data_IF_251772742206
#
_entry.id   IF_251772742206
#
_cell.length_a   1.000
_cell.length_b   1.000
_cell.length_c   1.000
_cell.angle_alpha   90.00
_cell.angle_beta   90.00
_cell.angle_gamma   90.00
#
_symmetry.space_group_name_H-M   'P 1'
#
loop_
_entity.id
_entity.type
_entity.pdbx_description
1 polymer ?
#
# COMPACT_ATOMS: atom_id res chain seq x y z
N UNK A 1 10.76 2.67 -6.18
CA UNK A 1 11.36 1.75 -5.37
C UNK A 1 13.11 1.38 -6.39
N UNK A 2 13.02 1.82 -7.15
CA UNK A 2 14.17 1.32 -8.15
C UNK A 2 15.04 2.76 -7.62
N UNK A 3 14.46 3.33 -7.84
CA UNK A 3 15.11 4.93 -7.85
C UNK A 3 15.48 5.35 -6.43
N UNK A 4 14.79 5.37 -5.07
CA UNK A 4 14.69 5.44 -4.00
C UNK A 4 15.82 3.85 -3.46
N UNK A 5 15.95 2.96 -4.02
CA UNK A 5 16.98 2.20 -3.62
C UNK A 5 17.96 1.98 -3.83
N UNK A 6 18.64 2.91 -5.16
CA UNK A 6 20.37 3.65 -5.47
C UNK A 6 20.33 4.53 -4.57
N UNK A 7 19.67 6.07 -4.14
CA UNK A 7 19.78 6.96 -3.33
C UNK A 7 19.71 6.29 -1.78
N UNK A 8 19.94 5.83 -1.62
CA UNK A 8 19.66 5.46 -0.17
C UNK A 8 20.59 4.95 0.27
N UNK A 9 21.97 6.13 1.28
CA UNK A 9 23.33 5.63 1.30
C UNK A 9 23.35 4.40 2.74
N UNK A 10 23.79 3.61 2.64
CA UNK A 10 23.81 2.80 3.92
C UNK A 10 24.31 3.16 5.05
N UNK A 11 25.40 4.43 4.47
CA UNK A 11 25.94 4.62 5.87
C UNK A 11 24.59 5.62 6.88
N UNK A 12 24.31 6.05 6.10
CA UNK A 12 23.45 7.26 6.66
C UNK A 12 22.05 6.24 7.59
N UNK A 13 21.71 5.11 7.17
CA UNK A 13 20.79 4.38 7.80
C UNK A 13 21.21 3.69 9.09
N UNK A 14 19.73 3.95 9.81
CA UNK A 14 20.39 3.64 11.60
C UNK A 14 19.47 1.91 11.28
N UNK A 15 19.81 1.10 10.54
CA UNK A 15 19.20 -0.35 10.27
C UNK A 15 19.24 -0.68 9.12
N UNK A 16 18.39 -1.79 8.56
CA UNK A 16 18.48 -2.45 6.97
C UNK A 16 17.24 -2.12 6.75
N UNK A 17 17.50 -2.11 5.33
CA UNK A 17 16.21 -2.02 4.43
C UNK A 17 16.20 -2.81 3.37
N UNK A 18 15.06 -3.71 3.11
CA UNK A 18 14.90 -4.99 2.20
C UNK A 18 13.72 -4.18 1.15
N UNK A 19 14.19 -4.42 -0.28
CA UNK A 19 13.57 -3.83 -1.20
C UNK A 19 12.73 -4.56 -2.51
N UNK A 20 11.58 -5.31 -2.17
CA UNK A 20 11.07 -5.74 -3.17
C UNK A 20 10.44 -4.79 -4.56
N UNK A 21 10.84 -5.00 -5.39
CA UNK A 21 11.28 -4.05 -6.68
C UNK A 21 9.98 -4.46 -7.59
N UNK A 22 9.72 -5.73 -7.30
CA UNK A 22 8.12 -6.55 -8.27
C UNK A 22 8.08 -8.12 -7.00
N UNK A 23 6.84 -7.61 -7.02
CA UNK A 23 6.42 -8.60 -5.77
C UNK A 23 5.77 -9.96 -6.56
N UNK A 24 5.34 -9.45 -8.05
CA UNK A 24 4.38 -10.32 -9.10
C UNK A 24 5.77 -10.14 -10.04
N UNK A 25 6.65 -10.89 -10.49
CA UNK A 25 7.16 -10.71 -11.53
C UNK A 25 6.69 -11.20 -13.14
N UNK A 26 6.12 -12.66 -12.94
CA UNK A 26 5.39 -13.08 -14.49
C UNK A 26 3.95 -12.02 -14.41
N UNK A 27 3.44 -11.49 -13.75
CA UNK A 27 2.37 -10.99 -13.90
C UNK A 27 2.80 -8.89 -14.60
N UNK A 28 3.79 -9.13 -14.17
CA UNK A 28 4.78 -7.55 -14.48
C UNK A 28 4.89 -8.29 -15.82
N UNK A 29 5.66 -8.95 -15.95
CA UNK A 29 6.20 -9.59 -17.37
C UNK A 29 4.88 -9.51 -18.43
N UNK A 30 4.15 -10.27 -18.22
CA UNK A 30 2.73 -11.03 -18.88
C UNK A 30 1.80 -9.57 -18.92
N UNK A 31 1.70 -8.18 -18.50
CA UNK A 31 0.99 -7.20 -18.68
C UNK A 31 -0.34 -7.73 -17.98
N UNK A 32 -0.54 -8.71 -16.49
CA UNK A 32 -1.51 -8.99 -16.08
C UNK A 32 -2.12 -8.53 -14.86
N UNK A 33 -3.01 -7.73 -14.83
CA UNK A 33 -3.43 -7.26 -13.50
C UNK A 33 -3.31 -8.62 -11.97
N UNK A 34 -2.77 -7.55 -11.45
CA UNK A 34 -3.09 -8.36 -9.95
C UNK A 34 -3.38 -9.84 -9.76
N UNK A 35 -3.37 -10.72 -10.97
CA UNK A 35 -3.27 -12.18 -10.91
C UNK A 35 -1.88 -12.40 -11.26
N UNK A 36 -1.45 -13.63 -10.43
CA UNK A 36 -0.38 -14.65 -10.65
C UNK A 36 -0.56 -15.39 -11.99
N UNK A 37 0.09 -15.46 -13.45
CA UNK A 37 -0.83 -15.99 -14.69
C UNK A 37 -0.76 -17.27 -14.18
N UNK A 38 0.32 -17.60 -13.70
CA UNK A 38 0.33 -19.99 -13.61
C UNK A 38 -1.02 -20.36 -13.01
N UNK A 39 -1.31 -19.95 -11.80
CA UNK A 39 -2.21 -20.37 -10.86
C UNK A 39 -4.04 -19.25 -10.82
N UNK A 40 -3.78 -18.05 -11.58
CA UNK A 40 -4.77 -17.17 -11.68
C UNK A 40 -5.23 -16.72 -10.47
N UNK A 41 -4.47 -16.77 -8.85
CA UNK A 41 -4.83 -16.02 -8.08
C UNK A 41 -4.19 -14.62 -7.91
N UNK A 42 -5.55 -14.27 -7.30
CA UNK A 42 -4.60 -12.67 -6.83
C UNK A 42 -3.86 -12.90 -5.60
N UNK A 43 -2.72 -12.48 -5.96
CA UNK A 43 -1.23 -12.73 -4.78
C UNK A 43 -1.71 -11.58 -3.77
N UNK A 44 -2.32 -10.33 -3.53
CA UNK A 44 -2.60 -9.65 -2.70
C UNK A 44 -3.74 -10.27 -1.59
N UNK A 45 -4.48 -11.71 -2.48
CA UNK A 45 -5.37 -12.21 -1.45
C UNK A 45 -4.86 -13.73 -0.50
N UNK A 46 -3.55 -14.09 -1.17
CA UNK A 46 -2.99 -15.34 -0.65
C UNK A 46 -2.50 -15.46 0.76
N UNK A 47 -1.65 -14.24 1.07
CA UNK A 47 -1.32 -13.87 2.27
C UNK A 47 -1.95 -14.49 3.64
N UNK A 48 -1.09 -15.50 4.45
CA UNK A 48 0.28 -15.37 4.21
C UNK A 48 0.88 -16.18 3.16
N UNK A 49 0.37 -17.10 3.10
CA UNK A 49 1.16 -17.64 1.72
C UNK A 49 1.01 -19.87 2.38
N UNK A 50 1.33 -20.07 1.41
CA UNK A 50 1.78 -21.45 2.05
C UNK A 50 3.57 -22.51 1.20
N UNK A 51 3.95 -23.05 1.79
CA UNK A 51 5.27 -23.10 1.41
C UNK A 51 4.85 -24.32 0.33
N UNK A 52 4.31 -25.44 0.31
CA UNK A 52 4.19 -26.25 -0.80
C UNK A 52 2.40 -25.66 -1.60
N UNK A 53 2.57 -24.85 -1.88
CA UNK A 53 1.36 -24.36 -2.51
C UNK A 53 1.25 -24.18 -3.90
N UNK A 54 0.26 -23.25 -4.53
CA UNK A 54 0.47 -23.06 -5.62
C UNK A 54 1.58 -21.31 -5.82
N UNK A 55 1.42 -21.26 -6.90
CA UNK A 55 2.93 -20.32 -6.61
C UNK A 55 2.27 -18.72 -6.55
N UNK A 56 2.15 -18.41 -6.27
CA UNK A 56 0.76 -17.31 -5.69
C UNK A 56 1.01 -17.08 -4.49
N UNK A 57 0.63 -18.64 -3.36
CA UNK A 57 0.84 -18.90 -2.07
C UNK A 57 2.23 -19.02 -1.56
N UNK A 58 2.82 -19.95 -2.58
CA UNK A 58 4.82 -19.86 -2.10
C UNK A 58 5.04 -18.61 -2.60
N UNK A 59 4.42 -17.54 -3.52
CA UNK A 59 5.17 -16.15 -3.43
C UNK A 59 5.30 -15.38 -1.86
N UNK A 60 3.55 -15.59 -1.55
CA UNK A 60 3.40 -15.48 -0.55
C UNK A 60 3.91 -15.15 0.69
N UNK A 61 3.75 -16.83 0.54
CA UNK A 61 4.28 -17.42 1.63
C UNK A 61 6.27 -16.86 2.01
N UNK A 62 7.02 -17.16 0.45
CA UNK A 62 8.34 -16.55 1.06
C UNK A 62 8.31 -15.07 1.56
N UNK A 63 7.80 -13.83 1.23
CA UNK A 63 7.50 -13.17 1.33
C UNK A 63 7.20 -12.93 2.89
N UNK A 64 6.58 -13.63 3.55
CA UNK A 64 5.80 -13.57 5.09
C UNK A 64 6.96 -14.07 5.44
N UNK A 65 7.72 -15.55 5.19
CA UNK A 65 8.11 -16.31 6.02
C UNK A 65 10.31 -15.44 5.90
N UNK A 66 10.43 -14.99 4.61
CA UNK A 66 11.95 -14.93 4.56
C UNK A 66 12.08 -13.41 4.67
N UNK A 67 11.20 -12.57 4.90
CA UNK A 67 11.60 -11.43 4.15
C UNK A 67 10.43 -10.36 5.79
N UNK A 68 8.99 -10.40 5.84
CA UNK A 68 8.46 -9.86 6.92
C UNK A 68 8.75 -10.37 8.20
N UNK A 69 9.20 -11.37 8.69
CA UNK A 69 9.52 -12.82 9.50
C UNK A 69 11.06 -11.68 10.30
N UNK A 70 11.64 -10.67 9.70
CA UNK A 70 12.59 -10.37 9.95
C UNK A 70 12.86 -8.50 10.33
N UNK A 71 11.72 -8.48 9.80
CA UNK A 71 11.41 -6.54 9.75
C UNK A 71 11.12 -6.19 10.76
N UNK A 72 10.75 -4.93 11.64
CA UNK A 72 10.51 -4.45 12.68
C UNK A 72 8.70 -3.35 12.23
N UNK A 73 9.07 -3.10 10.48
CA UNK A 73 8.27 -2.22 9.67
C UNK A 73 7.91 -3.06 8.25
N UNK A 74 6.60 -2.61 7.87
CA UNK A 74 6.74 -3.30 6.49
C UNK A 74 5.51 -1.82 5.95
N UNK A 75 6.26 -1.41 4.46
CA UNK A 75 5.09 -0.91 3.84
C UNK A 75 5.05 -1.38 2.74
N UNK A 76 3.68 -1.60 1.86
CA UNK A 76 3.12 -2.18 0.74
C UNK A 76 2.68 -0.88 -0.47
N UNK A 77 3.30 -0.75 -1.09
CA UNK A 77 3.76 0.08 -2.07
C UNK A 77 2.42 -0.54 -3.41
N UNK A 78 1.37 0.57 -3.72
CA UNK A 78 0.64 0.03 -4.60
C UNK A 78 0.29 1.57 -5.44
N UNK A 79 -0.14 1.40 -6.44
CA UNK A 79 -0.94 1.98 -7.68
C UNK A 79 -2.48 1.16 -8.30
N UNK A 80 -3.42 2.47 -8.36
CA UNK A 80 -4.51 1.98 -9.07
C UNK A 80 -3.94 1.45 -10.36
N UNK A 81 -5.00 0.72 -11.00
CA UNK A 81 -4.79 -0.10 -11.94
C UNK A 81 -4.95 0.83 -13.52
N UNK A 82 -5.01 0.17 -14.66
CA UNK A 82 -4.78 0.83 -16.20
C UNK A 82 -6.13 1.07 -16.07
N UNK A 83 -7.47 1.07 -14.86
CA UNK A 83 -8.67 1.78 -15.59
C UNK A 83 -9.36 2.57 -13.73
N UNK A 84 -8.22 2.49 -13.47
CA UNK A 84 -8.34 3.11 -11.95
C UNK A 84 -7.83 4.47 -11.52
N UNK A 85 -8.86 5.75 -11.31
CA UNK A 85 -8.45 6.73 -11.23
C UNK A 85 -8.43 6.97 -9.25
N UNK A 86 -7.09 6.96 -9.26
CA UNK A 86 -6.89 7.20 -7.35
C UNK A 86 -6.05 8.49 -6.77
N UNK A 87 -7.22 8.95 -6.15
CA UNK A 87 -6.51 9.64 -5.00
C UNK A 87 -5.46 9.01 -4.16
N UNK A 88 -4.23 9.93 -3.60
CA UNK A 88 -3.00 9.32 -3.00
C UNK A 88 -3.56 9.31 -1.68
N UNK A 89 -3.75 8.01 -1.07
CA UNK A 89 -4.39 7.50 0.05
C UNK A 89 -3.30 6.47 1.06
N UNK A 90 -3.22 6.64 1.87
CA UNK A 90 -2.48 5.19 3.28
C UNK A 90 -3.50 4.59 3.77
N UNK A 91 -3.71 3.46 4.04
CA UNK A 91 -4.30 2.11 4.78
C UNK A 91 -3.47 2.32 5.86
N UNK A 92 -4.20 2.23 7.20
CA UNK A 92 -3.86 1.21 8.33
C UNK A 92 -4.54 0.70 9.35
N UNK A 93 -4.01 -0.72 9.45
CA UNK A 93 -4.49 -1.57 10.16
C UNK A 93 -5.55 -1.05 11.49
N UNK A 94 -6.88 -1.42 11.87
CA UNK A 94 -6.89 -1.56 13.00
C UNK A 94 -7.52 -2.72 13.50
N UNK A 95 -7.49 -3.70 13.31
CA UNK A 95 -8.11 -5.37 13.73
C UNK A 95 -7.32 -5.76 14.20
N UNK A 96 -5.51 -5.21 14.10
CA UNK A 96 -4.41 -5.75 14.62
C UNK A 96 -4.59 -5.94 16.09
N UNK A 97 -4.83 -5.57 16.97
CA UNK A 97 -4.43 -4.97 18.05
C UNK A 97 -4.35 -3.22 18.54
N UNK A 98 -4.38 -2.57 19.48
CA UNK A 98 -4.13 -1.65 20.10
C UNK A 98 -2.70 -1.09 19.64
N UNK A 99 -1.57 -1.92 20.11
CA UNK A 99 -0.09 -1.73 19.72
C UNK A 99 0.11 -1.86 18.49
N UNK A 100 -0.57 -2.77 17.68
CA UNK A 100 -0.20 -2.35 16.12
C UNK A 100 -0.31 -1.22 15.18
N UNK A 101 -1.86 -1.44 15.60
CA UNK A 101 -2.54 -0.36 15.06
C UNK A 101 -2.14 1.10 15.54
N UNK A 102 -1.82 1.31 16.72
CA UNK A 102 -1.11 2.69 17.12
C UNK A 102 0.18 3.09 15.87
N UNK A 103 0.69 2.16 16.32
CA UNK A 103 1.94 2.40 15.29
C UNK A 103 2.11 2.46 14.08
N UNK A 104 1.21 1.23 13.08
CA UNK A 104 0.71 1.74 11.57
C UNK A 104 0.07 2.77 11.73
N UNK A 105 -0.74 3.69 12.44
CA UNK A 105 -0.80 4.99 12.09
C UNK A 105 0.08 6.28 12.31
N UNK A 106 0.92 5.46 13.12
CA UNK A 106 1.70 6.34 13.28
C UNK A 106 2.97 6.76 11.81
N UNK A 107 3.13 5.61 11.26
CA UNK A 107 4.01 5.16 9.86
C UNK A 107 3.00 6.14 9.02
N UNK A 108 1.21 5.91 9.33
CA UNK A 108 0.35 6.64 7.54
C UNK A 108 0.42 8.26 8.14
N UNK A 109 0.53 8.43 9.58
CA UNK A 109 0.78 9.47 9.86
C UNK A 109 2.01 10.56 9.22
N UNK A 110 3.33 9.90 8.88
CA UNK A 110 4.10 10.31 8.00
C UNK A 110 3.98 10.83 6.56
N UNK A 111 3.88 9.50 5.92
CA UNK A 111 3.23 9.95 4.69
C UNK A 111 2.69 11.30 4.11
N UNK A 112 3.00 11.82 3.21
CA UNK A 112 2.24 13.06 2.70
C UNK A 112 1.42 13.00 1.68
N UNK A 113 0.17 12.18 1.94
CA UNK A 113 -0.66 11.80 1.62
C UNK A 113 -2.16 12.67 2.50
N UNK A 114 -3.21 13.16 1.34
CA UNK A 114 -4.37 13.87 1.61
C UNK A 114 -4.95 12.96 2.66
N UNK A 115 -5.41 11.31 2.73
CA UNK A 115 -6.43 11.10 3.13
C UNK A 115 -5.07 9.73 4.11
N UNK A 116 -5.81 9.38 4.91
CA UNK A 116 -5.08 7.94 5.84
C UNK A 116 -6.70 7.36 6.22
N UNK A 117 -6.77 6.30 5.74
CA UNK A 117 -7.85 5.64 6.13
C UNK A 117 -7.61 4.18 6.80
N UNK A 118 -8.54 3.85 8.38
CA UNK A 118 -8.63 2.93 8.53
C UNK A 118 -9.02 1.63 8.19
N UNK A 119 -8.66 0.46 8.24
CA UNK A 119 -8.69 -0.93 7.57
C UNK A 119 -9.17 -1.55 8.52
N UNK A 120 -10.00 -2.64 8.64
CA UNK A 120 -10.16 -3.79 9.44
C UNK A 120 -10.18 -5.02 8.52
N UNK A 121 -9.25 -5.25 7.16
CA UNK A 121 -9.05 -6.10 6.64
C UNK A 121 -8.16 -7.12 7.56
N UNK A 122 -8.51 -8.16 6.95
CA UNK A 122 -7.19 -9.77 7.59
C UNK A 122 -6.56 -9.85 6.60
N UNK A 123 -6.61 -9.93 5.47
CA UNK A 123 -6.17 -10.49 4.44
C UNK A 123 -5.21 -9.70 3.51
N UNK A 124 -4.35 -9.65 2.46
CA UNK A 124 -4.09 -9.10 1.68
C UNK A 124 -2.02 -8.76 2.44
N UNK A 125 -0.90 -8.43 1.69
CA UNK A 125 0.27 -8.67 2.34
C UNK A 125 0.38 -7.40 3.88
N UNK A 126 0.05 -6.41 3.70
CA UNK A 126 0.10 -5.39 4.94
C UNK A 126 -0.86 -5.69 6.40
N UNK A 127 -1.93 -6.30 5.66
CA UNK A 127 -2.96 -6.45 6.36
C UNK A 127 -2.84 -7.94 7.06
N UNK A 128 -2.25 -8.92 6.68
CA UNK A 128 -1.78 -10.16 7.28
C UNK A 128 -0.71 -10.21 7.87
N UNK A 129 0.06 -9.00 7.46
CA UNK A 129 1.59 -8.62 8.34
C UNK A 129 1.16 -8.09 10.00
N UNK A 130 0.09 -7.38 9.48
CA UNK A 130 -0.58 -6.36 10.93
C UNK A 130 -1.17 -7.40 11.88
N UNK A 131 -2.17 -8.98 11.43
CA UNK A 131 -2.15 -9.85 12.08
C UNK A 131 -1.19 -10.67 12.58
N UNK A 132 -0.37 -10.80 12.34
CA UNK A 132 0.93 -11.12 12.80
C UNK A 132 2.04 -10.70 13.80
N UNK A 133 1.76 -9.71 14.19
CA UNK A 133 2.24 -8.48 15.26
C UNK A 133 3.22 -7.46 14.14
N UNK A 134 3.43 -7.62 13.03
CA UNK A 134 4.24 -6.81 12.08
C UNK A 134 3.53 -5.04 11.57
N UNK A 135 3.84 -4.25 12.16
CA UNK A 135 3.62 -2.79 12.58
C UNK A 135 3.17 -2.99 10.23
N UNK A 136 2.29 -2.48 10.21
CA UNK A 136 2.54 -2.12 8.36
C UNK A 136 1.13 -0.95 7.87
N UNK A 137 1.59 -0.58 6.46
CA UNK A 137 0.46 0.09 5.72
C UNK A 137 0.75 -0.16 4.31
N UNK A 138 0.00 0.44 4.00
CA UNK A 138 -0.15 0.33 2.57
C UNK A 138 -0.74 1.64 1.72
N UNK A 139 0.14 2.27 0.87
CA UNK A 139 0.22 3.35 0.40
C UNK A 139 -0.58 3.26 -1.15
N UNK A 140 -1.16 4.26 -1.68
CA UNK A 140 -1.64 3.95 -2.88
C UNK A 140 -1.94 5.25 -3.61
N UNK A 141 -1.18 5.52 -4.87
CA UNK A 141 -0.55 6.67 -5.71
C UNK A 141 -0.28 6.31 -7.15
N UNK A 142 -1.01 6.87 -8.05
CA UNK A 142 -0.89 7.16 -9.61
C UNK A 142 -2.22 5.78 -9.86
N UNK A 143 -2.15 5.87 -11.13
CA UNK A 143 -3.21 5.25 -12.28
C UNK A 143 -3.31 5.45 -13.13
N UNK A 144 -4.47 4.59 -13.40
CA UNK A 144 -4.29 4.67 -14.99
C UNK A 144 -3.45 4.24 -15.98
N UNK A 145 -2.84 3.11 -15.34
CA UNK A 145 -1.36 2.30 -16.12
C UNK A 145 -0.09 3.59 -16.52
N UNK A 146 -0.38 4.85 -15.64
CA UNK A 146 0.66 5.95 -15.87
C UNK A 146 1.40 6.18 -15.07
N UNK A 147 2.56 6.71 -14.79
CA UNK A 147 3.31 7.59 -13.73
C UNK A 147 3.67 8.92 -14.57
N UNK A 148 4.01 9.69 -13.37
CA UNK A 148 5.19 11.21 -13.72
C UNK A 148 6.04 10.93 -13.01
N UNK A 149 6.89 11.81 -13.03
CA UNK A 149 8.36 12.00 -12.56
C UNK A 149 7.77 12.34 -11.18
N UNK A 150 6.60 13.46 -10.73
CA UNK A 150 6.16 14.39 -9.66
C UNK A 150 5.46 12.99 -8.72
N UNK A 151 5.01 12.02 -9.48
CA UNK A 151 4.43 11.26 -8.40
C UNK A 151 5.52 10.16 -8.06
N UNK A 152 6.63 9.80 -8.76
CA UNK A 152 7.73 9.14 -8.46
C UNK A 152 8.21 10.09 -7.11
N UNK A 153 8.89 11.13 -7.33
CA UNK A 153 9.47 12.07 -6.56
C UNK A 153 8.45 11.98 -5.06
N UNK A 154 7.08 12.49 -5.08
CA UNK A 154 6.42 11.99 -4.34
C UNK A 154 6.36 11.09 -3.15
N UNK A 155 6.12 9.72 -3.82
CA UNK A 155 6.12 8.39 -3.29
C UNK A 155 7.61 8.07 -2.63
N UNK A 156 8.79 8.51 -3.13
CA UNK A 156 9.89 8.74 -2.18
C UNK A 156 9.83 9.19 -1.30
N UNK A 157 9.63 10.58 -1.58
CA UNK A 157 9.28 11.58 -0.46
C UNK A 157 8.76 10.95 0.90
N UNK A 158 7.20 10.16 0.54
CA UNK A 158 6.36 9.27 1.62
C UNK A 158 7.41 8.38 2.14
N UNK A 159 8.23 7.98 1.74
CA UNK A 159 9.10 6.67 2.24
C UNK A 159 9.66 7.06 3.48
N UNK A 160 10.75 7.80 2.87
CA UNK A 160 11.62 8.94 3.20
C UNK A 160 11.00 9.24 4.71
N UNK A 161 9.70 10.01 4.32
CA UNK A 161 9.19 10.66 5.48
C UNK A 161 8.89 9.86 6.47
N UNK A 162 8.52 8.32 6.34
CA UNK A 162 8.12 7.12 7.26
C UNK A 162 9.71 6.39 7.62
N UNK A 163 10.66 6.45 6.76
CA UNK A 163 11.91 6.04 6.98
C UNK A 163 12.11 7.11 8.46
N UNK A 164 12.40 8.42 8.24
CA UNK A 164 12.40 9.69 9.78
C UNK A 164 11.86 9.70 10.93
N UNK A 165 10.26 9.31 10.60
CA UNK A 165 9.36 9.07 11.65
C UNK A 165 9.47 7.63 12.67
N UNK A 166 10.49 6.50 11.59
CA UNK A 166 10.56 5.34 12.69
C UNK A 166 11.87 5.50 13.01
N UNK A 167 12.87 6.47 12.76
CA UNK A 167 13.76 6.76 13.54
C UNK A 167 15.19 5.86 12.52
N UNK A 168 14.49 5.48 11.05
CA UNK A 168 15.60 4.58 10.26
C UNK A 168 17.06 5.74 9.55
N UNK A 169 16.22 6.22 9.34
CA UNK A 169 16.91 8.29 8.53
C UNK A 169 16.66 9.50 9.51
N UNK A 170 17.85 9.90 9.84
CA UNK A 170 17.95 11.44 10.00
C UNK A 170 17.28 12.40 9.11
N UNK A 171 16.73 13.47 9.87
CA UNK A 171 16.16 14.63 9.08
C UNK A 171 14.90 14.63 9.79
N UNK A 172 14.04 15.84 8.61
CA UNK A 172 13.14 16.37 8.88
C UNK A 172 11.93 15.97 8.14
N UNK A 173 10.66 15.44 8.21
CA UNK A 173 9.84 14.96 7.66
C UNK A 173 9.20 16.41 7.14
N UNK A 174 9.16 16.26 5.29
CA UNK A 174 8.67 17.35 4.26
C UNK A 174 6.93 17.14 4.18
N UNK A 175 6.04 17.68 4.93
CA UNK A 175 4.50 17.51 4.26
C UNK A 175 3.82 18.90 3.89
N UNK A 176 3.20 18.16 2.39
CA UNK A 176 2.94 19.56 2.07
C UNK A 176 1.02 19.60 1.66
N UNK A 177 0.63 18.44 2.36
CA UNK A 177 -0.64 18.15 2.23
C UNK A 177 -0.88 18.59 4.17
N UNK A 178 -2.26 18.55 3.36
CA UNK A 178 -3.07 18.16 5.28
C UNK A 178 -3.90 17.09 4.86
N UNK A 179 -3.06 15.88 6.00
CA UNK A 179 -3.88 14.80 5.93
C UNK A 179 -5.06 14.58 6.72
N UNK A 180 -6.13 14.42 5.90
CA UNK A 180 -7.90 13.76 6.79
C UNK A 180 -7.40 12.21 6.94
N UNK A 181 -8.07 12.24 7.99
CA UNK A 181 -8.19 10.66 8.38
C UNK A 181 -9.69 9.89 8.47
N UNK A 182 -10.13 9.24 7.72
CA UNK A 182 -11.25 8.68 7.14
C UNK A 182 -11.51 7.58 7.99
N UNK A 183 -12.46 6.88 9.07
CA UNK A 183 -12.69 6.27 9.58
C UNK A 183 -13.58 5.08 9.09
N UNK A 184 -14.42 5.59 7.63
CA UNK A 184 -15.62 4.88 7.28
C UNK A 184 -15.14 5.34 5.58
N UNK A 185 -15.61 3.92 5.01
CA UNK A 185 -15.21 4.09 3.70
C UNK A 185 -16.77 3.75 2.97
N UNK A 186 -17.16 4.03 2.21
CA UNK A 186 -18.60 2.64 0.89
C UNK A 186 -17.68 2.21 -0.24
N UNK A 187 -17.99 1.09 -0.48
CA UNK A 187 -18.07 0.74 -1.93
C UNK A 187 -19.12 0.90 -2.46
N UNK A 188 -19.21 1.43 -3.55
CA UNK A 188 -20.34 1.43 -3.99
C UNK A 188 -20.22 0.29 -5.66
N UNK A 189 -20.74 -0.44 -5.87
CA UNK A 189 -21.20 -1.56 -6.56
C UNK A 189 -22.02 -1.54 -7.80
N UNK A 190 -21.80 -1.55 -9.35
CA UNK A 190 -22.90 -1.48 -10.21
C UNK A 190 -23.99 -2.70 -9.44
N UNK A 191 -25.45 -2.24 -9.67
CA UNK A 191 -25.93 -3.39 -9.68
C UNK A 191 -26.76 -4.16 -10.61
N UNK A 192 -26.15 -3.70 -11.86
CA UNK A 192 -26.53 -4.46 -13.54
C UNK A 192 -25.01 -4.90 -14.28
N UNK A 193 -25.04 -4.98 -15.16
CA UNK A 193 -24.05 -5.11 -16.11
C UNK A 193 -24.45 -3.69 -17.05
N UNK A 194 -23.20 -3.22 -17.32
CA UNK A 194 -23.57 -2.07 -17.71
C UNK A 194 -21.97 -1.25 -18.45
N UNK A 195 -21.95 -0.16 -19.17
CA UNK A 195 -20.80 0.84 -18.91
C UNK A 195 -20.53 1.74 -18.14
N UNK A 196 -19.76 1.98 -16.90
CA UNK A 196 -19.34 2.79 -16.20
C UNK A 196 -19.02 4.07 -16.91
N UNK A 197 -19.74 5.19 -16.71
CA UNK A 197 -19.20 6.79 -16.98
C UNK A 197 -18.99 7.70 -15.64
N UNK A 198 -18.10 7.90 -15.42
CA UNK A 198 -17.44 8.76 -13.78
C UNK A 198 -17.82 9.92 -14.28
N UNK A 199 -19.04 10.50 -13.45
CA UNK A 199 -18.90 12.06 -13.13
C UNK A 199 -17.94 12.73 -12.31
N UNK A 200 -17.77 12.07 -11.56
CA UNK A 200 -16.37 12.73 -10.51
C UNK A 200 -15.43 11.93 -11.17
N UNK A 201 -14.43 12.88 -10.53
CA UNK A 201 -12.98 12.54 -10.72
C UNK A 201 -12.90 12.08 -9.15
N UNK A 202 -11.67 11.05 -8.82
CA UNK A 202 -11.12 10.89 -7.89
C UNK A 202 -10.50 11.97 -7.00
N UNK A 203 -11.01 12.22 -5.94
CA UNK A 203 -11.04 13.74 -4.68
C UNK A 203 -12.12 14.01 -4.63
N UNK A 204 -12.99 14.77 -5.29
CA UNK A 204 -14.01 15.36 -5.56
C UNK A 204 -14.86 15.11 -4.15
N UNK A 205 -15.42 15.86 -4.31
CA UNK A 205 -16.41 16.24 -2.83
C UNK A 205 -17.72 16.37 -3.11
N UNK A 206 -18.68 15.60 -2.52
CA UNK A 206 -19.90 15.70 -2.83
C UNK A 206 -21.03 15.60 -1.93
N UNK A 207 -22.15 15.95 -1.69
CA UNK A 207 -23.09 15.93 -0.62
C UNK A 207 -24.41 15.27 -1.55
N UNK A 208 -24.79 14.07 -1.01
CA UNK A 208 -25.49 13.24 -0.73
C UNK A 208 -27.23 14.07 -0.17
N UNK A 209 -28.15 14.66 -1.33
CA UNK A 209 -29.11 14.93 -0.67
C UNK A 209 -30.19 13.29 -0.50
N UNK A 210 -30.79 12.57 0.56
CA UNK A 210 -31.19 11.75 0.38
C UNK A 210 -32.95 12.68 0.22
N UNK A 211 -33.14 12.22 -1.36
CA UNK A 211 -34.35 12.61 -1.96
C UNK A 211 -35.16 11.87 -0.36
N UNK A 212 -36.59 12.69 -0.48
CA UNK A 212 -37.71 12.45 0.89
C UNK A 212 -38.31 11.55 -0.77
#
# INVERSE_FOLDING_TARGET
>A
LSELSRELDPRELKGNVICIHVANPSAFRDYVRFFVPEDGKNLNRVFPGKKDGTLSERIAWTITEKLQSKADYYIDLHAGDTSEEVMPFVYYNVAAGEKIARVSANMAMAADMEVRASSTATTGAYSSACQRGLPAILMERGGGGRFTDSEVQAYKQDVKNIMIRMGLLSGEEVHTVQQKNVTRAEYLEAETDGLWYPVFSAGDTFAFRCGQ
#
